data_IF_294506871665
#
_entry.id   IF_294506871665
#
_cell.length_a   1.000
_cell.length_b   1.000
_cell.length_c   1.000
_cell.angle_alpha   90.00
_cell.angle_beta   90.00
_cell.angle_gamma   90.00
#
_symmetry.space_group_name_H-M   'P 1'
#
loop_
_entity.id
_entity.type
_entity.pdbx_description
1 polymer ?
#
# COMPACT_ATOMS: atom_id res chain seq x y z
N UNK A 1 9.15 7.03 -18.31
CA UNK A 1 8.57 5.79 -18.18
C UNK A 1 7.24 6.34 -19.19
N UNK A 2 6.58 5.41 -19.70
CA UNK A 2 4.48 5.93 -20.57
C UNK A 2 3.77 4.92 -19.43
N UNK A 3 3.10 5.90 -18.95
CA UNK A 3 1.32 6.03 -17.95
C UNK A 3 1.11 4.21 -19.00
N UNK A 4 0.72 4.29 -17.67
CA UNK A 4 -0.26 2.39 -18.05
C UNK A 4 -1.15 3.01 -18.29
N UNK A 5 -2.61 2.48 -19.49
CA UNK A 5 -4.01 2.66 -19.66
C UNK A 5 -4.23 1.90 -18.17
N UNK A 6 -4.98 3.49 -18.26
CA UNK A 6 -6.14 3.61 -16.85
C UNK A 6 -5.38 3.69 -15.75
N UNK A 7 -4.30 3.81 -15.75
CA UNK A 7 -3.63 4.31 -14.40
C UNK A 7 -3.80 5.90 -13.87
N UNK A 8 -4.42 6.07 -12.97
CA UNK A 8 -4.57 7.69 -12.78
C UNK A 8 -3.40 8.20 -12.69
N UNK A 9 -3.14 9.69 -13.14
CA UNK A 9 -2.11 10.45 -12.33
C UNK A 9 -1.47 10.77 -11.59
N UNK A 10 -2.35 10.14 -10.03
CA UNK A 10 -2.00 10.38 -8.66
C UNK A 10 -0.91 9.43 -8.72
N UNK A 11 -1.58 7.98 -8.87
CA UNK A 11 -1.16 6.45 -8.89
C UNK A 11 -0.20 6.91 -9.83
N UNK A 12 0.37 7.11 -10.71
CA UNK A 12 1.40 6.92 -11.49
C UNK A 12 2.66 7.98 -11.03
N UNK A 13 1.72 9.43 -11.00
CA UNK A 13 2.99 10.38 -10.31
C UNK A 13 3.67 9.20 -8.44
N UNK A 14 3.18 8.48 -7.90
CA UNK A 14 3.17 8.05 -6.76
C UNK A 14 4.61 6.59 -7.40
N UNK A 15 4.02 5.70 -8.04
CA UNK A 15 4.61 4.99 -8.84
C UNK A 15 6.61 5.90 -9.10
N UNK A 16 6.61 7.59 -9.87
CA UNK A 16 7.51 7.53 -10.40
C UNK A 16 8.56 7.67 -9.01
N UNK A 17 7.91 8.60 -8.02
CA UNK A 17 8.74 8.47 -6.55
C UNK A 17 9.29 7.48 -6.17
N UNK A 18 8.40 6.19 -6.36
CA UNK A 18 8.89 5.72 -5.83
C UNK A 18 10.00 4.59 -6.83
N UNK A 19 10.22 5.03 -7.75
CA UNK A 19 11.28 4.93 -8.71
C UNK A 19 12.36 5.69 -8.86
N UNK A 20 12.68 6.39 -7.93
CA UNK A 20 13.58 7.72 -8.00
C UNK A 20 14.33 6.68 -8.07
N UNK A 21 16.33 7.06 -8.63
CA UNK A 21 17.63 6.41 -8.72
C UNK A 21 17.95 6.76 -7.50
N UNK A 22 18.13 7.60 -6.83
CA UNK A 22 18.31 7.76 -5.51
C UNK A 22 17.60 7.30 -4.39
N UNK A 23 18.31 6.31 -3.80
CA UNK A 23 16.99 5.38 -2.76
C UNK A 23 16.84 6.71 -1.44
N UNK A 24 17.81 7.94 -1.27
CA UNK A 24 17.60 8.78 -0.08
C UNK A 24 16.49 9.49 -0.45
N UNK A 25 15.65 9.59 -1.85
CA UNK A 25 14.48 10.72 -2.16
C UNK A 25 13.46 9.75 -2.38
N UNK A 26 13.41 8.72 -2.23
CA UNK A 26 12.03 7.42 -2.36
C UNK A 26 11.24 8.03 -0.92
N UNK A 27 9.88 7.88 -1.43
CA UNK A 27 9.01 8.12 -0.09
C UNK A 27 9.17 6.50 0.73
N UNK A 28 9.38 7.33 1.93
CA UNK A 28 9.05 5.91 3.24
C UNK A 28 7.79 5.36 2.70
N UNK A 29 7.59 3.95 3.46
CA UNK A 29 6.78 3.07 3.17
C UNK A 29 5.18 3.46 3.83
N UNK A 30 5.24 4.31 5.61
CA UNK A 30 4.87 5.16 5.75
C UNK A 30 4.21 6.78 4.83
N UNK A 31 5.04 6.71 4.22
CA UNK A 31 4.86 8.32 3.04
C UNK A 31 3.58 7.66 2.38
N UNK A 32 4.10 6.28 1.53
CA UNK A 32 3.12 5.60 0.56
C UNK A 32 1.44 5.24 0.84
N UNK A 33 1.96 4.78 2.14
CA UNK A 33 0.36 4.36 3.02
C UNK A 33 -0.96 5.60 2.94
N UNK A 34 -0.19 6.96 3.70
CA UNK A 34 -0.47 7.79 4.02
C UNK A 34 -1.09 8.56 2.10
N UNK A 35 -0.50 8.40 1.38
CA UNK A 35 -0.21 8.89 -0.24
C UNK A 35 -2.01 7.85 -0.58
N UNK A 36 -1.90 6.80 -0.20
CA UNK A 36 -2.92 5.77 -1.07
C UNK A 36 -4.16 5.90 0.02
N UNK A 37 -4.26 5.97 1.14
CA UNK A 37 -5.22 5.91 2.20
C UNK A 37 -6.28 6.69 1.27
N UNK A 38 -5.93 7.96 1.10
CA UNK A 38 -7.21 9.47 0.65
C UNK A 38 -7.87 8.61 -1.07
N UNK A 39 -7.05 7.62 -2.16
CA UNK A 39 -7.19 7.91 -2.93
C UNK A 39 -8.11 6.01 -3.19
N UNK A 40 -7.51 5.22 -2.53
CA UNK A 40 -8.46 4.34 -2.07
C UNK A 40 -10.22 4.66 -1.62
N UNK A 41 -10.93 5.06 -2.41
CA UNK A 41 -12.30 5.69 -2.15
C UNK A 41 -12.94 4.33 -1.39
N UNK A 42 -13.88 4.31 -1.08
CA UNK A 42 -14.68 3.36 0.18
C UNK A 42 -14.61 2.72 -0.76
N UNK A 43 -13.88 1.62 0.27
CA UNK A 43 -13.69 0.00 -0.33
C UNK A 43 -15.14 -0.42 -0.67
N UNK A 44 -15.42 -0.74 -2.15
CA UNK A 44 -16.79 -1.29 -2.77
C UNK A 44 -16.39 -2.71 -2.91
N UNK A 45 -17.20 -3.92 -2.37
CA UNK A 45 -16.68 -4.92 -2.62
C UNK A 45 -17.17 -4.72 -3.64
N UNK A 46 -17.55 -6.32 -4.98
CA UNK A 46 -18.14 -6.69 -5.66
C UNK A 46 -20.06 -6.61 -5.46
N UNK A 47 -20.67 -7.31 -4.38
CA UNK A 47 -21.54 -6.70 -3.99
C UNK A 47 -22.14 -5.08 -3.53
N UNK A 48 -20.75 -3.95 -3.07
CA UNK A 48 -21.32 -2.51 -3.11
C UNK A 48 -21.59 -2.72 -1.52
N UNK A 49 -21.11 -3.34 -0.30
CA UNK A 49 -21.11 -3.43 1.05
C UNK A 49 -19.65 -2.43 0.90
N UNK A 50 -19.84 -1.60 2.12
CA UNK A 50 -18.74 -0.62 2.59
C UNK A 50 -17.95 -1.76 3.65
N UNK A 51 -16.87 -1.88 3.05
CA UNK A 51 -15.64 -2.14 4.00
C UNK A 51 -15.72 -1.96 5.40
N UNK A 52 -15.81 -2.74 6.65
CA UNK A 52 -16.58 -1.91 7.63
C UNK A 52 -14.37 -1.58 7.81
N UNK A 53 -14.14 -0.74 8.44
CA UNK A 53 -12.63 0.08 8.88
C UNK A 53 -11.98 -0.69 9.63
N UNK A 54 -11.82 -1.88 10.06
CA UNK A 54 -11.28 -2.58 10.85
C UNK A 54 -10.67 -4.12 10.26
N UNK A 55 -10.74 -4.32 9.10
CA UNK A 55 -9.62 -4.96 8.26
C UNK A 55 -8.42 -4.55 7.31
N UNK A 56 -8.17 -3.21 7.42
CA UNK A 56 -6.65 -3.02 7.55
C UNK A 56 -5.90 -3.35 8.23
N UNK A 57 -6.08 -3.80 9.68
CA UNK A 57 -4.89 -3.91 11.16
C UNK A 57 -4.21 -5.48 10.27
N UNK A 58 -3.68 -5.56 9.47
CA UNK A 58 -2.26 -6.70 9.29
C UNK A 58 -1.72 -6.71 10.64
N UNK A 59 -2.64 -8.34 11.33
CA UNK A 59 -1.84 -8.46 12.73
C UNK A 59 -0.38 -8.33 12.93
N UNK A 60 -0.19 -8.19 13.61
CA UNK A 60 1.55 -7.82 14.40
C UNK A 60 2.10 -9.24 13.73
N UNK A 61 2.75 -9.62 13.26
CA UNK A 61 3.62 -10.12 12.81
C UNK A 61 4.57 -10.40 13.93
N UNK A 62 3.73 -11.42 14.70
CA UNK A 62 4.17 -12.61 16.14
C UNK A 62 5.56 -13.11 15.87
N UNK A 63 6.69 -12.18 15.74
CA UNK A 63 7.65 -13.24 16.06
C UNK A 63 8.14 -13.92 17.35
N UNK A 64 7.93 -15.02 17.16
CA UNK A 64 8.63 -16.42 17.72
C UNK A 64 7.68 -17.61 17.99
N UNK A 65 8.16 -19.11 17.21
CA UNK A 65 8.16 -20.06 17.06
C UNK A 65 8.83 -21.03 16.27
N UNK A 66 10.59 -20.70 16.38
CA UNK A 66 11.45 -21.76 15.95
C UNK A 66 11.37 -22.57 17.27
N UNK A 67 10.69 -23.71 17.15
CA UNK A 67 10.83 -25.06 18.48
C UNK A 67 11.48 -25.65 17.82
N UNK A 68 13.13 -25.79 17.66
CA UNK A 68 14.10 -27.07 17.95
C UNK A 68 13.54 -28.10 19.26
N UNK A 69 13.08 -28.86 18.68
CA UNK A 69 13.56 -30.04 19.38
C UNK A 69 14.40 -30.71 19.83
N UNK A 70 15.03 -30.84 20.62
CA UNK A 70 16.18 -31.44 21.44
C UNK A 70 15.48 -32.61 22.09
#
# INVERSE_FOLDING_TARGET
MAQPDSCSDEFYELMLKCWFLDPDERPTPIDIVATLTPLDGPLHDDNGLNMPEDECKSKPIEENAIHLSE
#
